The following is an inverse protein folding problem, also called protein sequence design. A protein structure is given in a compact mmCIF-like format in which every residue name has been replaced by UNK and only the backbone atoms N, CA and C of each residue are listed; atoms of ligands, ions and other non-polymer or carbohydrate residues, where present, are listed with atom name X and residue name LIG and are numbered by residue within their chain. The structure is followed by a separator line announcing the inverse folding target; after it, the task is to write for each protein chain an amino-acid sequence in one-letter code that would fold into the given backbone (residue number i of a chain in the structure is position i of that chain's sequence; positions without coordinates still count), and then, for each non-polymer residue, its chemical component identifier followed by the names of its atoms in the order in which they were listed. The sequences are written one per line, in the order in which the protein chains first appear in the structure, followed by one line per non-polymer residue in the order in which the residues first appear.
data_IF_012564027841
#
_entry.id   IF_012564027841
#
_cell.length_a   1.000
_cell.length_b   1.000
_cell.length_c   1.000
_cell.angle_alpha   90.00
_cell.angle_beta   90.00
_cell.angle_gamma   90.00
#
_symmetry.space_group_name_H-M   'P 1'
#
loop_
_entity.id
_entity.type
_entity.pdbx_description
1 polymer ?
#
# COMPACT_ATOMS: atom_id res chain seq x y z
N UNK A 1 -27.23 -41.01 31.17
CA UNK A 1 -26.24 -41.48 32.23
C UNK A 1 -24.99 -40.74 32.34
N UNK A 2 -25.12 -39.85 33.32
CA UNK A 2 -23.73 -38.60 33.78
C UNK A 2 -22.61 -39.98 34.76
N UNK A 3 -21.48 -39.79 33.79
CA UNK A 3 -20.71 -39.96 34.10
C UNK A 3 -19.55 -38.98 35.52
N UNK A 4 -19.89 -40.00 36.73
CA UNK A 4 -19.12 -38.84 37.85
C UNK A 4 -17.73 -39.00 37.88
N UNK A 5 -16.87 -37.92 37.63
CA UNK A 5 -15.69 -37.41 37.44
C UNK A 5 -15.05 -37.54 39.26
N UNK A 6 -14.54 -38.82 39.10
CA UNK A 6 -13.65 -38.93 40.89
C UNK A 6 -12.70 -37.93 40.84
N UNK A 7 -13.24 -37.25 42.28
CA UNK A 7 -12.35 -36.36 42.71
C UNK A 7 -11.54 -36.61 44.04
N UNK A 8 -10.85 -37.85 43.78
CA UNK A 8 -10.18 -37.84 44.35
C UNK A 8 -8.79 -37.87 44.39
N UNK A 9 -8.34 -37.25 43.25
CA UNK A 9 -6.63 -37.32 44.12
C UNK A 9 -6.75 -35.74 44.33
N UNK A 10 -7.28 -34.85 44.31
CA UNK A 10 -6.97 -33.42 45.09
C UNK A 10 -6.77 -33.39 46.36
N UNK A 11 -7.50 -34.47 47.03
CA UNK A 11 -7.96 -34.63 48.60
C UNK A 11 -6.63 -34.99 49.25
N UNK A 12 -5.13 -35.60 49.27
CA UNK A 12 -4.32 -35.57 49.68
C UNK A 12 -2.84 -34.81 49.56
N UNK A 13 -3.51 -33.83 48.42
CA UNK A 13 -2.12 -32.23 48.75
C UNK A 13 -2.50 -31.04 49.63
N UNK A 14 -3.93 -31.12 49.94
CA UNK A 14 -4.31 -30.18 51.12
C UNK A 14 -4.08 -30.25 52.65
N UNK A 15 -4.31 -31.41 52.93
CA UNK A 15 -3.94 -31.85 54.58
C UNK A 15 -2.49 -31.61 54.94
N UNK A 16 -1.73 -31.09 54.38
CA UNK A 16 -0.19 -30.91 54.55
C UNK A 16 -0.28 -28.83 54.90
N UNK A 17 -1.14 -28.62 54.13
CA UNK A 17 -0.98 -26.79 54.56
C UNK A 17 -2.29 -26.50 55.15
N UNK A 18 -2.11 -25.98 56.57
CA UNK A 18 -2.87 -25.76 57.63
C UNK A 18 -3.67 -24.17 57.18
N UNK A 19 -4.49 -24.24 56.05
CA UNK A 19 -5.47 -23.41 55.81
C UNK A 19 -6.83 -23.85 56.38
N UNK A 20 -7.37 -22.43 57.16
CA UNK A 20 -8.67 -22.47 58.01
C UNK A 20 -9.66 -22.99 56.57
N UNK A 21 -10.54 -23.58 57.05
CA UNK A 21 -11.98 -23.80 56.38
C UNK A 21 -12.62 -23.02 55.27
N UNK A 22 -12.91 -21.78 55.81
CA UNK A 22 -13.80 -20.41 55.58
C UNK A 22 -12.37 -20.23 54.32
N UNK A 23 -11.47 -20.16 53.90
CA UNK A 23 -10.64 -19.86 53.00
C UNK A 23 -10.37 -20.56 51.72
N UNK A 24 -10.83 -21.54 51.87
CA UNK A 24 -10.76 -22.95 50.70
C UNK A 24 -12.34 -22.78 50.29
N UNK A 25 -13.57 -22.87 51.03
CA UNK A 25 -14.49 -22.40 50.67
C UNK A 25 -14.74 -20.89 49.42
N UNK A 26 -14.26 -19.95 49.99
CA UNK A 26 -13.88 -18.46 49.17
C UNK A 26 -13.06 -18.90 47.90
N UNK A 27 -11.64 -19.46 48.15
CA UNK A 27 -11.10 -20.11 47.10
C UNK A 27 -11.71 -20.84 45.46
N UNK A 28 -12.57 -22.03 46.10
CA UNK A 28 -13.28 -22.66 45.24
C UNK A 28 -14.50 -21.86 44.52
N UNK A 29 -15.40 -21.48 45.31
CA UNK A 29 -16.63 -20.02 45.11
C UNK A 29 -15.81 -19.36 43.68
N UNK A 30 -14.57 -18.71 43.88
CA UNK A 30 -13.98 -17.66 42.75
C UNK A 30 -13.87 -18.10 41.61
N UNK A 31 -12.88 -19.66 42.39
CA UNK A 31 -12.30 -20.44 40.33
C UNK A 31 -13.65 -20.88 39.90
N UNK A 32 -14.90 -20.96 40.61
CA UNK A 32 -16.16 -21.91 39.28
C UNK A 32 -16.68 -20.12 38.99
N UNK A 33 -17.12 -19.16 39.91
CA UNK A 33 -17.47 -18.30 39.08
C UNK A 33 -16.51 -17.60 38.18
N UNK A 34 -15.35 -17.78 38.04
CA UNK A 34 -14.23 -16.70 37.14
C UNK A 34 -14.61 -17.33 36.08
N UNK A 35 -13.97 -19.51 35.85
CA UNK A 35 -14.63 -20.29 35.39
C UNK A 35 -15.79 -20.46 34.51
N UNK A 36 -17.11 -19.90 35.30
CA UNK A 36 -18.25 -19.38 34.68
C UNK A 36 -18.68 -18.34 34.09
N UNK A 37 -17.78 -17.31 34.21
CA UNK A 37 -17.86 -15.57 33.38
C UNK A 37 -16.98 -16.19 32.03
N UNK A 38 -15.73 -16.87 32.04
CA UNK A 38 -14.91 -17.37 30.96
C UNK A 38 -15.95 -18.53 29.77
N UNK A 39 -16.49 -19.47 30.34
CA UNK A 39 -17.29 -20.07 29.98
C UNK A 39 -18.37 -19.22 29.06
N UNK A 40 -19.24 -18.45 29.85
CA UNK A 40 -20.79 -17.68 29.46
C UNK A 40 -19.56 -16.30 28.40
N UNK A 41 -18.78 -16.14 28.56
CA UNK A 41 -18.00 -15.24 27.75
C UNK A 41 -17.49 -15.54 26.37
N UNK A 42 -17.22 -16.52 25.87
CA UNK A 42 -16.49 -17.09 25.21
C UNK A 42 -17.68 -17.89 24.29
N UNK A 43 -18.76 -18.56 25.09
CA UNK A 43 -20.42 -18.66 24.56
C UNK A 43 -21.33 -17.47 23.78
N UNK A 44 -20.96 -16.82 24.73
CA UNK A 44 -21.47 -15.02 23.77
C UNK A 44 -20.67 -14.78 22.79
N UNK A 45 -19.32 -14.83 22.82
CA UNK A 45 -18.55 -14.21 21.89
C UNK A 45 -18.92 -15.12 20.56
N UNK A 46 -18.88 -16.80 20.53
CA UNK A 46 -18.95 -17.35 20.10
C UNK A 46 -20.34 -17.21 19.00
N UNK A 47 -21.79 -17.37 20.18
CA UNK A 47 -23.23 -16.75 19.34
C UNK A 47 -23.19 -15.64 18.56
N UNK A 48 -22.11 -14.58 19.03
CA UNK A 48 -22.45 -13.51 18.81
C UNK A 48 -21.56 -13.03 17.47
N UNK A 49 -20.49 -14.64 17.17
CA UNK A 49 -20.06 -14.42 15.91
C UNK A 49 -20.65 -15.44 14.54
N UNK A 50 -21.51 -16.21 14.91
CA UNK A 50 -22.80 -17.41 14.56
C UNK A 50 -23.40 -16.00 14.18
N UNK A 51 -23.75 -15.51 14.36
CA UNK A 51 -25.16 -14.14 14.61
C UNK A 51 -24.30 -13.12 13.00
N UNK A 52 -23.31 -12.81 13.35
CA UNK A 52 -22.91 -12.16 12.21
C UNK A 52 -22.92 -12.86 11.15
N UNK A 53 -22.00 -13.82 11.42
CA UNK A 53 -22.00 -14.79 9.45
C UNK A 53 -23.42 -15.13 9.25
N UNK A 54 -24.36 -15.12 10.08
CA UNK A 54 -25.94 -15.20 9.39
C UNK A 54 -26.01 -13.81 8.75
N UNK A 55 -25.98 -13.03 9.49
CA UNK A 55 -26.44 -11.79 9.07
C UNK A 55 -25.78 -10.95 7.83
N UNK A 56 -24.73 -11.63 7.74
CA UNK A 56 -23.52 -11.45 6.11
C UNK A 56 -23.06 -10.23 6.98
N UNK A 57 -22.76 -9.48 8.19
CA UNK A 57 -22.05 -8.50 8.91
C UNK A 57 -20.32 -8.88 8.74
N UNK A 58 -19.41 -8.49 8.12
CA UNK A 58 -18.28 -8.94 7.76
C UNK A 58 -17.42 -8.11 8.66
N UNK A 59 -16.77 -8.62 9.51
CA UNK A 59 -15.74 -7.63 10.29
C UNK A 59 -15.07 -7.08 9.72
N UNK A 60 -14.75 -6.17 10.09
CA UNK A 60 -13.82 -4.69 9.30
C UNK A 60 -12.32 -5.14 9.63
N UNK A 61 -11.28 -5.68 8.74
CA UNK A 61 -10.13 -6.11 8.75
C UNK A 61 -9.61 -5.56 9.89
N UNK A 62 -8.34 -6.26 10.85
CA UNK A 62 -7.70 -5.61 11.62
C UNK A 62 -6.52 -4.93 10.85
N UNK A 63 -5.93 -3.60 10.89
CA UNK A 63 -5.40 -2.81 10.36
C UNK A 63 -4.39 -2.49 11.25
N UNK A 64 -3.02 -2.48 10.56
CA UNK A 64 -1.51 -2.17 10.78
C UNK A 64 -1.25 -1.34 10.95
N UNK A 65 -1.46 -0.07 10.37
CA UNK A 65 -0.98 1.18 10.53
C UNK A 65 -2.03 1.93 11.45
N UNK A 66 -2.36 1.63 12.42
CA UNK A 66 -3.39 2.26 13.39
C UNK A 66 -2.89 3.66 13.77
N UNK A 67 -1.71 4.25 13.82
CA UNK A 67 -1.31 5.65 14.53
C UNK A 67 -0.22 5.92 12.83
N UNK A 68 -0.59 6.81 12.72
CA UNK A 68 0.93 7.61 11.34
C UNK A 68 1.72 8.19 11.85
N UNK A 69 1.75 8.22 13.32
CA UNK A 69 3.17 8.38 13.60
C UNK A 69 3.93 7.28 14.53
N UNK A 70 3.66 6.34 14.51
CA UNK A 70 4.04 5.39 15.33
C UNK A 70 5.09 4.29 14.32
N UNK A 71 6.01 3.55 14.56
CA UNK A 71 7.00 2.64 13.45
C UNK A 71 6.54 1.55 13.63
N UNK A 72 6.07 0.71 13.36
CA UNK A 72 5.79 -0.68 12.58
C UNK A 72 7.12 -1.52 12.11
N UNK A 73 7.79 -2.35 13.10
CA UNK A 73 8.65 -2.71 12.69
C UNK A 73 8.08 -4.42 11.90
N UNK A 74 7.79 -4.14 10.53
CA UNK A 74 7.55 -5.48 9.49
C UNK A 74 8.64 -6.40 9.20
N UNK A 75 8.16 -7.81 8.98
CA UNK A 75 9.39 -8.74 9.05
C UNK A 75 9.59 -9.18 7.25
N UNK A 76 10.66 -9.07 6.34
CA UNK A 76 10.73 -9.39 5.53
C UNK A 76 11.16 -11.15 5.35
N UNK A 77 9.40 -11.16 4.58
CA UNK A 77 9.12 -12.77 4.20
C UNK A 77 9.14 -13.19 2.94
N UNK A 78 9.44 -12.32 1.90
CA UNK A 78 9.61 -13.19 0.31
C UNK A 78 10.58 -11.96 -0.67
N UNK A 79 11.32 -11.86 -1.08
CA UNK A 79 12.35 -10.91 -2.01
C UNK A 79 12.06 -11.62 -3.46
N UNK A 80 11.90 -11.44 -4.58
CA UNK A 80 11.78 -11.81 -5.74
C UNK A 80 12.48 -10.92 -6.76
N UNK A 81 13.16 -10.99 -7.54
CA UNK A 81 14.39 -10.34 -8.51
C UNK A 81 13.55 -10.08 -9.41
N UNK A 82 12.90 -9.14 -10.12
CA UNK A 82 11.78 -8.40 -10.79
C UNK A 82 12.66 -8.02 -12.44
N UNK A 83 13.61 -7.69 -11.98
CA UNK A 83 14.21 -7.47 -13.31
C UNK A 83 16.15 -7.05 -12.83
N UNK A 84 17.23 -6.81 -13.66
CA UNK A 84 18.55 -6.20 -13.49
C UNK A 84 18.17 -5.43 -12.31
N UNK A 85 17.42 -4.42 -11.66
CA UNK A 85 17.47 -3.54 -10.74
C UNK A 85 16.60 -3.22 -10.03
N UNK A 86 15.13 -4.30 -10.16
CA UNK A 86 14.06 -4.24 -9.58
C UNK A 86 13.57 -5.33 -9.18
N UNK A 87 13.54 -5.09 -7.77
CA UNK A 87 13.11 -5.98 -6.78
C UNK A 87 11.39 -5.89 -6.19
N UNK A 88 10.75 -7.29 -6.11
CA UNK A 88 9.01 -7.08 -5.20
C UNK A 88 9.87 -7.65 -3.69
N UNK A 89 9.38 -6.89 -2.71
CA UNK A 89 9.65 -7.14 -1.28
C UNK A 89 8.19 -7.38 -0.67
N UNK A 90 8.35 -8.57 -0.02
CA UNK A 90 6.83 -9.08 0.63
C UNK A 90 7.31 -9.07 2.23
N UNK A 91 6.40 -8.09 3.30
CA UNK A 91 6.77 -8.21 4.18
C UNK A 91 5.53 -8.32 5.10
N UNK A 92 5.59 -9.21 6.12
CA UNK A 92 4.34 -9.78 6.85
C UNK A 92 3.49 -8.37 7.86
N UNK A 93 2.43 -8.76 7.76
CA UNK A 93 1.67 -7.43 8.79
C UNK A 93 1.63 -8.68 10.17
N UNK A 94 0.77 -8.01 11.11
CA UNK A 94 0.68 -8.38 12.43
C UNK A 94 0.11 -9.89 12.43
N UNK A 95 -0.49 -10.11 11.73
CA UNK A 95 -0.99 -11.44 11.57
C UNK A 95 -1.93 -11.64 9.98
N UNK A 96 -1.73 -12.79 9.58
CA UNK A 96 -2.60 -13.35 8.59
C UNK A 96 -4.14 -12.39 8.11
N UNK A 97 -4.83 -12.17 9.45
CA UNK A 97 -6.10 -11.25 8.98
C UNK A 97 -5.63 -9.99 9.05
N UNK A 98 -4.55 -9.51 9.49
CA UNK A 98 -4.29 -7.71 8.89
C UNK A 98 -4.40 -7.38 7.68
N UNK A 99 -4.86 -6.38 7.51
CA UNK A 99 -4.27 -5.42 6.57
C UNK A 99 -3.62 -4.49 6.79
N UNK A 100 -3.22 -3.75 5.48
CA UNK A 100 -2.08 -2.40 5.69
C UNK A 100 -2.64 -1.26 6.61
N UNK A 101 -3.69 -1.05 6.03
CA UNK A 101 -4.94 0.28 6.41
C UNK A 101 -4.21 1.17 5.56
N UNK A 102 -3.95 1.11 4.65
CA UNK A 102 -2.86 2.92 3.84
C UNK A 102 -4.60 2.99 2.78
N UNK A 103 -5.05 4.04 2.83
CA UNK A 103 -5.83 5.05 2.03
C UNK A 103 -5.43 5.27 0.68
N UNK A 104 -6.36 4.93 -0.68
CA UNK A 104 -5.73 4.94 -1.65
C UNK A 104 -5.33 6.39 -2.00
N UNK A 105 -4.36 6.37 -2.81
CA UNK A 105 -3.25 7.78 -3.22
C UNK A 105 -2.45 8.41 -1.61
N UNK A 106 -2.08 7.35 -0.47
CA UNK A 106 -1.36 8.03 -0.02
C UNK A 106 0.21 6.74 -0.02
N UNK A 107 1.16 7.00 0.78
CA UNK A 107 2.18 6.30 0.94
C UNK A 107 2.58 5.88 2.55
N UNK A 108 3.40 4.96 2.81
CA UNK A 108 4.27 5.01 3.42
C UNK A 108 5.53 5.62 3.96
N UNK A 109 6.28 5.72 5.12
CA UNK A 109 7.56 5.97 5.09
C UNK A 109 8.08 4.28 5.75
N UNK A 110 9.73 4.02 5.22
CA UNK A 110 10.12 3.33 5.36
C UNK A 110 11.63 4.10 6.34
N UNK A 111 12.04 3.60 7.31
CA UNK A 111 13.22 3.80 8.04
C UNK A 111 13.92 3.02 8.46
N UNK A 112 15.38 3.56 8.39
CA UNK A 112 16.71 2.66 9.04
C UNK A 112 17.44 3.34 9.34
N UNK A 113 18.72 2.87 10.06
CA UNK A 113 20.03 3.47 10.02
C UNK A 113 20.89 2.73 9.42
N UNK A 114 21.51 3.44 8.74
CA UNK A 114 22.18 3.49 7.36
C UNK A 114 23.48 3.77 8.12
N UNK A 115 24.55 3.37 7.43
CA UNK A 115 26.34 4.16 8.31
C UNK A 115 26.20 5.26 9.05
N UNK A 116 24.70 4.84 10.38
CA UNK A 116 25.03 5.34 11.69
C UNK A 116 24.01 6.78 11.59
N UNK A 117 23.38 7.04 10.31
CA UNK A 117 22.33 8.11 9.69
C UNK A 117 20.99 7.37 9.62
N UNK A 118 20.24 8.34 10.35
CA UNK A 118 18.41 7.73 10.21
C UNK A 118 18.19 8.18 8.93
N UNK A 119 17.83 7.42 7.57
CA UNK A 119 17.47 7.27 6.21
C UNK A 119 15.83 7.19 6.05
N UNK A 120 14.93 7.71 5.84
CA UNK A 120 13.67 7.82 5.62
C UNK A 120 13.22 8.45 4.29
N UNK A 121 12.60 6.97 3.88
CA UNK A 121 12.44 7.11 1.87
C UNK A 121 11.05 6.58 2.08
N UNK A 122 9.82 7.67 1.32
CA UNK A 122 8.60 7.47 0.66
C UNK A 122 8.10 6.45 0.11
N UNK A 123 7.54 5.25 0.15
CA UNK A 123 7.36 4.22 -0.99
C UNK A 123 6.15 4.10 -0.67
N UNK A 124 5.22 3.59 -1.83
CA UNK A 124 3.66 3.53 -2.16
C UNK A 124 3.99 2.04 -2.83
N UNK A 125 2.81 0.77 -1.47
CA UNK A 125 2.97 -0.74 -2.04
C UNK A 125 2.45 -0.72 -2.98
N UNK A 126 2.11 -2.14 -3.91
CA UNK A 126 1.75 -2.52 -4.71
C UNK A 126 0.57 -3.38 -4.63
N UNK A 127 0.62 -3.86 -3.36
CA UNK A 127 -0.52 -4.70 -2.64
C UNK A 127 -1.70 -3.69 -2.02
N UNK A 128 -2.81 -4.32 -2.14
CA UNK A 128 -3.86 -3.29 -1.62
C UNK A 128 -4.15 -3.69 0.09
N UNK A 129 -5.25 -3.34 0.08
CA UNK A 129 -6.23 -3.87 1.48
C UNK A 129 -7.02 -5.10 1.30
N UNK A 130 -7.28 -5.98 0.45
CA UNK A 130 -7.85 -6.35 -0.37
C UNK A 130 -6.82 -7.99 0.04
N UNK A 131 -5.50 -7.51 0.05
CA UNK A 131 -4.30 -8.46 0.32
C UNK A 131 -4.08 -8.24 2.26
N UNK A 132 -4.35 -9.88 2.64
CA UNK A 132 -4.14 -9.76 4.01
C UNK A 132 -3.20 -10.64 4.07
N UNK A 133 -2.55 -10.11 5.81
CA UNK A 133 -1.61 -10.97 6.35
C UNK A 133 0.03 -10.18 5.36
N UNK A 134 0.16 -9.34 4.65
CA UNK A 134 1.50 -8.79 3.95
C UNK A 134 1.00 -7.94 3.17
N UNK A 135 2.13 -6.91 3.03
CA UNK A 135 2.47 -5.60 1.80
C UNK A 135 3.58 -5.96 1.41
N UNK A 136 3.38 -5.93 -0.50
CA UNK A 136 4.21 -5.92 -0.80
C UNK A 136 4.76 -4.83 -1.54
N UNK A 137 6.21 -4.48 -1.71
CA UNK A 137 6.74 -3.28 -1.72
C UNK A 137 7.94 -3.53 -3.87
N UNK A 138 7.71 -2.93 -4.67
CA UNK A 138 8.08 -2.63 -5.56
C UNK A 138 9.34 -1.55 -5.88
N UNK A 139 10.81 -1.79 -5.52
CA UNK A 139 11.93 -1.32 -5.28
C UNK A 139 12.68 -1.32 -6.20
N UNK A 140 13.30 -0.54 -6.94
CA UNK A 140 14.23 0.00 -7.83
C UNK A 140 15.33 0.28 -7.02
N UNK A 141 16.65 -0.36 -7.38
CA UNK A 141 17.78 -0.39 -6.62
C UNK A 141 18.43 0.59 -7.45
N UNK A 142 19.02 1.46 -6.70
CA UNK A 142 19.82 2.43 -7.52
C UNK A 142 20.97 1.92 -7.29
N UNK A 143 21.76 1.52 -8.02
CA UNK A 143 23.41 1.14 -7.15
C UNK A 143 24.88 1.96 -7.28
N UNK A 144 25.39 1.50 -6.69
CA UNK A 144 26.75 2.36 -6.77
C UNK A 144 27.50 1.98 -8.19
N UNK A 145 28.10 3.48 -8.34
CA UNK A 145 28.99 4.01 -9.99
C UNK A 145 27.76 3.66 -10.85
N UNK A 146 26.36 3.40 -10.92
CA UNK A 146 25.86 3.33 -12.06
C UNK A 146 25.55 4.42 -12.95
N UNK A 147 24.94 5.97 -12.14
CA UNK A 147 24.78 7.04 -12.45
C UNK A 147 25.81 8.11 -12.06
N UNK A 148 26.40 8.85 -13.58
CA UNK A 148 27.28 9.54 -12.78
C UNK A 148 27.37 10.88 -11.91
N UNK A 149 26.20 11.35 -11.72
CA UNK A 149 25.52 12.51 -10.82
C UNK A 149 25.34 12.16 -9.37
N UNK A 150 25.21 10.35 -9.23
CA UNK A 150 24.97 9.84 -8.11
C UNK A 150 25.49 8.58 -7.39
N UNK A 151 26.95 9.54 -7.53
CA UNK A 151 27.98 7.86 -7.10
C UNK A 151 27.82 6.59 -6.05
N UNK A 152 27.56 7.62 -5.50
CA UNK A 152 26.99 6.16 -4.33
C UNK A 152 26.00 5.71 -4.15
N UNK A 153 24.84 6.19 -5.38
CA UNK A 153 23.61 5.24 -5.59
C UNK A 153 22.19 5.76 -4.26
N UNK A 154 21.85 4.77 -4.02
CA UNK A 154 20.61 5.38 -3.52
C UNK A 154 20.34 4.00 -1.92
N UNK A 155 20.51 5.34 -1.07
CA UNK A 155 21.09 4.35 0.44
C UNK A 155 19.86 3.84 0.85
N UNK A 156 18.75 3.95 0.79
CA UNK A 156 17.42 3.19 1.21
C UNK A 156 17.34 1.84 0.54
N UNK A 157 17.59 2.48 -1.19
CA UNK A 157 17.36 0.99 -2.15
C UNK A 157 18.20 -0.31 -1.78
N UNK A 158 19.36 0.14 -2.01
CA UNK A 158 21.01 -0.61 -1.46
C UNK A 158 20.75 -1.31 0.03
N UNK A 159 19.97 -0.61 0.72
CA UNK A 159 19.65 -1.06 1.91
C UNK A 159 18.83 -2.38 1.97
N UNK A 160 17.40 -2.23 1.48
CA UNK A 160 16.25 -3.02 1.04
C UNK A 160 16.80 -4.29 0.14
N UNK A 161 17.71 -3.94 -0.74
CA UNK A 161 19.11 -5.15 -1.18
C UNK A 161 19.63 -6.12 -0.44
N UNK A 162 20.50 -5.24 0.28
CA UNK A 162 20.94 -6.55 1.45
C UNK A 162 20.52 -6.78 2.45
N UNK A 163 18.87 -6.69 2.94
CA UNK A 163 17.66 -7.25 3.83
C UNK A 163 17.85 -8.57 3.49
N UNK A 164 17.99 -9.73 4.25
CA UNK A 164 17.11 -10.81 4.15
C UNK A 164 16.23 -11.65 4.85
N UNK A 165 15.72 -12.73 4.50
CA UNK A 165 14.41 -13.09 4.66
C UNK A 165 14.69 -13.20 6.35
N UNK A 166 13.49 -12.63 7.41
CA UNK A 166 13.49 -12.65 8.46
C UNK A 166 14.17 -11.37 9.25
N UNK A 167 14.58 -10.42 8.14
CA UNK A 167 15.01 -8.69 8.84
C UNK A 167 13.73 -8.26 8.78
N UNK A 168 14.14 -7.08 9.73
CA UNK A 168 12.76 -6.22 10.09
C UNK A 168 13.16 -4.48 9.53
N UNK A 169 12.57 -4.15 8.89
CA UNK A 169 12.34 -2.54 8.77
C UNK A 169 11.15 -1.88 9.34
N UNK A 170 11.15 -0.63 10.08
CA UNK A 170 10.36 -0.07 10.41
C UNK A 170 9.19 0.43 8.86
N UNK A 171 8.05 0.58 9.19
CA UNK A 171 7.38 1.48 8.73
C UNK A 171 6.41 2.37 9.47
N UNK A 172 5.56 3.15 8.37
CA UNK A 172 5.39 4.64 9.26
C UNK A 172 4.26 4.92 8.33
N UNK A 173 3.24 5.43 8.26
CA UNK A 173 2.13 6.03 7.93
C UNK A 173 0.52 5.84 8.41
N UNK A 174 -0.35 5.76 7.50
CA UNK A 174 -0.30 6.72 6.36
C UNK A 174 0.04 8.04 5.88
N UNK A 175 0.42 8.63 4.75
CA UNK A 175 0.94 9.70 4.42
C UNK A 175 0.25 10.26 2.98
N UNK A 176 0.14 11.21 3.00
CA UNK A 176 0.08 11.92 1.78
C UNK A 176 -1.25 12.86 1.70
N UNK A 177 -1.41 13.62 0.75
CA UNK A 177 -2.38 15.12 0.65
C UNK A 177 -3.35 14.69 0.00
N UNK A 178 -3.44 13.08 -1.36
CA UNK A 178 -4.26 13.05 -2.28
C UNK A 178 -4.68 11.67 -1.25
N UNK A 179 -6.73 11.58 -1.29
CA UNK A 179 -7.11 10.55 -1.14
C UNK A 179 -7.88 10.19 -1.89
N UNK A 180 -8.01 8.81 -2.92
CA UNK A 180 -9.21 8.73 -3.30
C UNK A 180 -10.38 7.95 -2.79
N UNK A 181 -11.37 8.40 -3.17
CA UNK A 181 -12.52 7.74 -2.31
C UNK A 181 -13.57 6.82 -3.29
N UNK A 182 -13.32 6.94 -4.33
CA UNK A 182 -14.30 5.96 -5.33
C UNK A 182 -15.00 7.12 -6.48
N UNK A 183 -15.34 6.19 -7.46
CA UNK A 183 -16.00 7.09 -8.55
C UNK A 183 -15.51 8.24 -8.68
N UNK A 184 -14.58 8.47 -9.07
CA UNK A 184 -13.97 9.49 -9.90
C UNK A 184 -14.09 10.49 -8.40
N UNK A 185 -13.90 10.39 -7.25
CA UNK A 185 -13.68 11.26 -6.52
C UNK A 185 -12.90 11.70 -5.65
N UNK A 186 -11.38 12.66 -5.64
CA UNK A 186 -10.18 12.61 -5.45
C UNK A 186 -10.27 13.82 -3.47
N UNK A 187 -10.06 13.10 -3.00
CA UNK A 187 -10.11 14.63 -1.50
C UNK A 187 -8.54 14.88 -1.32
N UNK A 188 -7.92 16.06 -1.93
CA UNK A 188 -6.88 16.78 -2.12
C UNK A 188 -6.70 17.68 -1.23
N UNK A 189 -5.66 17.73 -0.13
CA UNK A 189 -4.91 18.87 0.87
C UNK A 189 -4.13 19.57 0.04
N UNK A 190 -4.43 21.00 -0.05
CA UNK A 190 -2.94 22.11 -0.13
C UNK A 190 -1.99 21.66 0.58
N UNK A 191 -2.25 21.28 1.70
CA UNK A 191 -0.95 20.88 2.12
C UNK A 191 -1.33 20.15 3.20
N UNK A 192 -0.20 20.29 4.70
CA UNK A 192 -0.66 19.12 5.62
C UNK A 192 -1.81 19.68 6.48
N UNK A 193 -1.77 20.64 6.95
CA UNK A 193 -2.69 21.59 7.61
C UNK A 193 -4.22 21.79 7.32
N UNK A 194 -4.27 21.77 6.38
CA UNK A 194 -5.42 22.62 5.40
C UNK A 194 -6.60 20.62 5.28
N UNK A 195 -7.74 21.89 5.63
CA UNK A 195 -8.64 20.78 5.26
C UNK A 195 -8.51 20.20 3.71
N UNK A 196 -9.17 18.94 3.51
CA UNK A 196 -9.08 18.45 1.93
C UNK A 196 -10.47 18.87 1.07
N UNK A 197 -10.21 19.35 -0.11
CA UNK A 197 -10.72 19.74 -1.21
C UNK A 197 -11.12 18.67 -2.09
N UNK A 198 -12.22 18.87 -2.30
CA UNK A 198 -12.64 17.37 -3.07
C UNK A 198 -12.75 18.01 -4.35
N UNK A 199 -12.15 17.57 -5.46
CA UNK A 199 -12.23 17.16 -6.45
C UNK A 199 -12.62 16.26 -7.26
N UNK A 200 -13.89 15.83 -8.49
CA UNK A 200 -14.61 15.14 -9.39
C UNK A 200 -13.46 15.22 -10.68
N UNK A 201 -13.30 13.97 -11.28
CA UNK A 201 -12.91 13.85 -12.49
C UNK A 201 -13.55 12.45 -12.95
N UNK A 202 -14.04 12.50 -14.30
CA UNK A 202 -14.46 11.46 -15.14
C UNK A 202 -13.30 10.34 -15.79
N UNK A 203 -12.31 11.58 -16.16
CA UNK A 203 -10.69 11.53 -17.01
C UNK A 203 -9.68 11.54 -16.19
N UNK A 204 -8.82 10.61 -15.83
CA UNK A 204 -7.85 10.85 -15.26
C UNK A 204 -6.28 10.72 -15.92
N UNK A 205 -5.93 11.60 -16.33
CA UNK A 205 -4.92 11.58 -16.98
C UNK A 205 -3.41 11.24 -15.62
N UNK A 206 -2.74 10.43 -15.80
CA UNK A 206 -1.76 10.04 -15.28
C UNK A 206 -0.49 10.53 -15.97
N UNK A 207 1.09 10.71 -15.08
CA UNK A 207 2.11 11.33 -15.96
C UNK A 207 3.13 10.36 -14.62
N UNK A 208 3.74 8.92 -14.94
CA UNK A 208 4.85 8.50 -14.65
C UNK A 208 6.22 8.58 -14.38
N UNK A 209 7.18 8.84 -13.95
CA UNK A 209 8.88 8.26 -14.33
C UNK A 209 9.24 7.58 -13.26
N UNK A 210 9.49 6.41 -13.79
CA UNK A 210 10.36 5.47 -13.50
C UNK A 210 9.54 4.79 -11.79
N UNK A 211 10.25 5.02 -10.91
CA UNK A 211 8.98 4.34 -9.49
C UNK A 211 7.83 5.14 -9.56
N UNK A 212 7.67 6.24 -10.03
CA UNK A 212 6.64 6.83 -10.05
C UNK A 212 5.39 6.70 -10.26
N UNK A 213 5.53 4.74 -10.88
CA UNK A 213 4.38 4.11 -11.36
C UNK A 213 3.70 3.78 -10.08
N UNK A 214 4.28 3.30 -9.09
CA UNK A 214 3.64 2.49 -7.97
C UNK A 214 2.16 3.70 -7.05
N UNK A 215 2.20 4.93 -6.75
CA UNK A 215 0.85 5.31 -6.52
C UNK A 215 -0.10 5.63 -8.09
N UNK A 216 0.23 5.42 -8.76
CA UNK A 216 -0.57 5.44 -10.23
C UNK A 216 -1.33 4.02 -10.52
N UNK A 217 0.09 3.10 -9.99
CA UNK A 217 -0.93 1.73 -10.31
C UNK A 217 -1.81 1.37 -9.40
N UNK A 218 -1.52 1.75 -7.95
CA UNK A 218 -2.53 2.34 -6.83
C UNK A 218 -4.04 2.21 -7.11
N UNK A 219 -3.98 3.70 -7.45
CA UNK A 219 -5.27 4.33 -7.83
C UNK A 219 -6.14 3.43 -8.81
N UNK A 220 -5.07 3.21 -10.00
CA UNK A 220 -5.62 2.23 -11.48
C UNK A 220 -6.24 0.99 -10.87
N UNK A 221 -5.85 0.15 -10.26
CA UNK A 221 -6.13 -0.92 -9.44
C UNK A 221 -7.77 -0.81 -8.54
N UNK A 222 -7.66 0.50 -7.84
CA UNK A 222 -8.75 1.21 -7.07
C UNK A 222 -9.72 1.35 -8.33
N UNK A 223 -9.61 1.73 -9.36
CA UNK A 223 -10.58 2.56 -9.77
C UNK A 223 -11.15 0.80 -10.74
N UNK A 224 -10.26 0.18 -11.50
CA UNK A 224 -10.79 -0.77 -11.95
C UNK A 224 -11.38 -1.90 -11.43
N UNK A 225 -10.53 -1.88 -10.28
CA UNK A 225 -11.32 -3.27 -9.24
C UNK A 225 -13.01 -3.41 -8.99
N UNK A 226 -13.52 -1.45 -8.98
CA UNK A 226 -14.96 -1.27 -8.81
C UNK A 226 -15.88 -1.03 -9.77
N UNK A 227 -16.43 -2.38 -10.19
CA UNK A 227 -17.37 -2.50 -11.21
C UNK A 227 -18.48 -1.02 -11.53
N UNK A 228 -18.78 -0.65 -10.49
CA UNK A 228 -19.03 0.72 -10.44
C UNK A 228 -18.71 2.27 -10.49
N UNK A 229 -17.10 2.11 -11.07
CA UNK A 229 -16.69 3.30 -10.94
C UNK A 229 -16.56 3.56 -12.41
N UNK A 230 -16.54 4.31 -13.33
CA UNK A 230 -16.87 4.96 -14.66
C UNK A 230 -15.57 5.92 -14.94
N UNK A 231 -14.53 5.57 -14.31
CA UNK A 231 -13.57 6.55 -14.26
C UNK A 231 -12.62 6.17 -15.09
N UNK A 232 -12.40 6.73 -16.29
CA UNK A 232 -11.11 6.29 -17.43
C UNK A 232 -9.95 6.72 -16.97
N UNK A 233 -9.02 6.19 -16.71
CA UNK A 233 -7.54 6.11 -16.80
C UNK A 233 -6.72 6.05 -18.11
N UNK A 234 -5.71 7.38 -18.07
CA UNK A 234 -4.62 7.33 -19.17
C UNK A 234 -3.35 7.92 -18.51
N UNK A 235 -2.40 6.74 -18.82
CA UNK A 235 -1.13 6.41 -18.33
C UNK A 235 -0.10 6.56 -19.32
N UNK A 236 0.42 7.74 -19.36
CA UNK A 236 2.23 8.29 -19.96
C UNK A 236 3.34 7.94 -18.98
N UNK A 237 3.48 6.70 -19.40
CA UNK A 237 4.42 6.36 -18.38
C UNK A 237 6.51 5.84 -19.36
N UNK A 238 7.06 7.37 -18.62
CA UNK A 238 8.43 7.60 -19.14
C UNK A 238 9.68 6.42 -17.93
N UNK A 239 10.40 6.29 -19.09
CA UNK A 239 11.41 5.32 -18.36
C UNK A 239 12.77 5.35 -19.25
N UNK A 240 14.08 4.91 -18.93
CA UNK A 240 15.10 5.54 -19.83
C UNK A 240 15.42 4.40 -20.74
N UNK A 241 15.04 3.10 -20.65
CA UNK A 241 14.39 1.94 -21.91
C UNK A 241 13.48 1.24 -21.48
N UNK A 242 13.26 -0.05 -22.58
CA UNK A 242 12.22 -0.79 -22.08
C UNK A 242 12.46 -1.53 -21.10
N UNK A 243 13.54 -2.24 -20.65
CA UNK A 243 14.01 -3.01 -19.34
C UNK A 243 13.81 -2.55 -18.15
N UNK A 244 13.62 -0.88 -18.07
CA UNK A 244 13.64 -0.38 -16.96
C UNK A 244 11.89 -0.51 -16.73
N UNK A 245 11.29 -0.24 -17.70
CA UNK A 245 9.50 -0.43 -17.66
C UNK A 245 9.35 -1.29 -16.46
N UNK A 246 8.89 -0.78 -15.22
CA UNK A 246 8.39 -1.61 -13.78
C UNK A 246 7.10 -2.07 -13.67
N UNK A 247 6.86 -2.83 -13.90
CA UNK A 247 5.52 -3.30 -13.25
C UNK A 247 4.57 -3.73 -15.25
N UNK A 248 5.51 -3.93 -16.36
CA UNK A 248 5.15 -3.57 -17.67
C UNK A 248 3.89 -4.63 -18.07
N UNK A 249 4.16 -5.89 -17.25
CA UNK A 249 3.09 -6.82 -17.71
C UNK A 249 2.12 -6.83 -16.88
N UNK A 250 2.05 -6.53 -15.62
CA UNK A 250 1.03 -6.06 -14.46
C UNK A 250 -0.14 -4.83 -15.76
N UNK A 251 0.63 -4.18 -15.79
CA UNK A 251 -0.21 -2.55 -16.54
C UNK A 251 -0.60 -3.19 -18.07
N UNK A 252 0.01 -3.98 -18.89
CA UNK A 252 -0.60 -4.41 -20.12
C UNK A 252 -1.93 -5.40 -19.70
N UNK A 253 -1.75 -6.35 -18.53
CA UNK A 253 -2.95 -7.37 -18.41
C UNK A 253 -4.24 -6.43 -17.97
N UNK A 254 -4.03 -5.38 -17.27
CA UNK A 254 -4.99 -4.07 -16.50
C UNK A 254 -5.30 -3.33 -18.32
N UNK A 255 -4.56 -3.35 -18.94
CA UNK A 255 -4.68 -3.05 -19.90
C UNK A 255 -6.26 -3.53 -20.80
N UNK A 256 -5.19 -4.71 -21.06
CA UNK A 256 -6.12 -5.91 -21.89
C UNK A 256 -7.72 -6.45 -20.95
N UNK A 257 -7.92 -6.26 -20.12
CA UNK A 257 -9.13 -6.43 -19.46
C UNK A 257 -10.08 -5.52 -19.12
N UNK A 258 -9.43 -4.14 -18.99
CA UNK A 258 -10.11 -2.89 -19.04
C UNK A 258 -10.19 -1.77 -20.35
N UNK A 259 -10.27 -2.45 -21.57
CA UNK A 259 -9.84 -1.54 -22.64
C UNK A 259 -10.45 0.10 -22.98
N UNK A 260 -11.53 -0.78 -22.80
CA UNK A 260 -12.15 1.18 -22.70
C UNK A 260 -12.01 2.09 -21.38
N UNK A 261 -11.48 1.60 -20.01
CA UNK A 261 -11.13 2.56 -18.97
C UNK A 261 -10.20 2.76 -18.89
N UNK A 262 -9.09 1.79 -19.19
CA UNK A 262 -7.76 1.71 -19.21
C UNK A 262 -6.38 2.37 -20.25
N UNK A 263 -6.39 3.86 -20.56
CA UNK A 263 -5.00 3.83 -21.85
C UNK A 263 -4.02 4.09 -21.37
N UNK A 264 -3.12 3.63 -22.16
CA UNK A 264 -1.40 3.03 -21.73
C UNK A 264 -0.48 3.22 -23.01
N UNK A 265 0.48 4.12 -22.08
CA UNK A 265 1.41 4.67 -23.52
C UNK A 265 3.13 4.97 -22.86
N UNK A 266 3.88 4.05 -23.52
CA UNK A 266 5.29 4.58 -23.23
C UNK A 266 5.90 5.23 -23.74
N UNK A 267 6.85 6.00 -23.21
CA UNK A 267 8.05 6.67 -23.64
C UNK A 267 9.28 6.10 -23.22
N UNK A 268 10.49 5.79 -23.79
CA UNK A 268 11.88 6.00 -23.33
C UNK A 268 12.21 7.23 -23.74
N UNK A 269 13.76 6.67 -23.32
CA UNK A 269 15.10 7.63 -23.46
C UNK A 269 15.86 7.14 -24.61
N UNK A 270 16.09 5.14 -24.80
CA UNK A 270 16.43 5.14 -25.77
C UNK A 270 15.72 3.62 -26.02
N UNK A 271 15.09 3.68 -27.43
CA UNK A 271 14.08 2.92 -28.15
C UNK A 271 14.99 1.61 -29.10
N UNK A 272 14.64 0.69 -28.15
CA UNK A 272 14.71 -0.73 -28.98
C UNK A 272 14.55 -0.29 -30.61
N UNK A 273 14.88 -1.47 -31.48
CA UNK A 273 14.53 -1.49 -32.72
C UNK A 273 13.57 -1.94 -32.76
N UNK A 274 12.06 -1.43 -33.52
CA UNK A 274 10.89 -1.95 -33.52
C UNK A 274 9.82 -1.51 -32.37
N UNK A 275 10.44 -0.60 -31.55
CA UNK A 275 9.54 -0.24 -30.55
C UNK A 275 8.02 0.90 -31.20
N UNK A 276 7.45 0.78 -30.77
CA UNK A 276 5.86 1.08 -31.13
C UNK A 276 5.45 2.55 -30.45
N UNK A 277 5.75 3.21 -29.83
CA UNK A 277 5.84 4.30 -28.55
C UNK A 277 6.57 4.89 -29.02
N UNK A 278 6.54 6.13 -28.37
CA UNK A 278 7.14 7.46 -27.76
C UNK A 278 8.69 7.03 -27.49
N UNK A 279 9.53 8.19 -27.89
CA UNK A 279 10.94 8.42 -27.70
C UNK A 279 11.31 9.67 -27.22
N UNK A 280 12.07 9.42 -25.74
CA UNK A 280 12.77 11.13 -25.39
C UNK A 280 11.74 10.99 -24.77
N UNK A 281 11.92 12.77 -24.05
CA UNK A 281 11.38 13.28 -22.90
C UNK A 281 10.02 13.71 -22.88
N UNK A 282 9.14 13.59 -22.33
CA UNK A 282 7.94 14.09 -22.24
C UNK A 282 7.58 15.20 -22.81
N UNK A 283 6.83 15.32 -24.08
CA UNK A 283 6.60 16.59 -24.93
C UNK A 283 4.97 17.12 -24.63
N UNK A 284 4.62 17.84 -25.68
CA UNK A 284 2.95 18.38 -25.52
C UNK A 284 2.72 17.72 -27.30
N UNK A 285 3.01 17.02 -27.71
CA UNK A 285 2.44 15.79 -28.78
C UNK A 285 2.16 14.97 -27.85
N UNK A 286 3.07 14.16 -26.97
CA UNK A 286 2.48 12.77 -26.36
C UNK A 286 1.59 13.19 -24.92
N UNK A 287 1.63 14.54 -24.60
CA UNK A 287 0.56 14.86 -23.75
C UNK A 287 -1.16 14.90 -23.92
N UNK A 288 -0.38 15.89 -25.62
CA UNK A 288 -2.39 15.89 -26.19
C UNK A 288 -2.62 14.88 -27.10
N UNK A 289 -1.49 13.75 -27.57
CA UNK A 289 -2.48 12.16 -28.24
C UNK A 289 -2.78 11.24 -27.09
N UNK A 290 -2.16 11.15 -25.93
CA UNK A 290 -2.35 10.50 -24.91
C UNK A 290 -2.68 10.59 -23.29
N UNK A 291 -3.09 12.15 -23.08
CA UNK A 291 -3.75 12.26 -22.11
C UNK A 291 -5.23 12.21 -22.17
N UNK A 292 -6.28 12.66 -21.27
CA UNK A 292 -7.28 13.47 -21.72
C UNK A 292 -7.23 14.96 -21.74
N UNK A 293 -8.68 15.54 -22.59
CA UNK A 293 -8.22 16.71 -23.14
C UNK A 293 -8.39 17.60 -21.70
N UNK A 294 -7.65 18.87 -21.95
CA UNK A 294 -7.85 20.16 -20.89
C UNK A 294 -9.54 20.38 -20.41
N UNK A 295 -10.53 19.55 -19.75
CA UNK A 295 -11.99 19.85 -19.22
C UNK A 295 -11.76 20.21 -17.53
N UNK A 296 -13.05 20.50 -17.42
CA UNK A 296 -13.36 19.79 -15.80
C UNK A 296 -13.93 19.06 -15.35
N UNK A 297 -13.85 18.14 -16.24
CA UNK A 297 -14.17 16.62 -15.43
C UNK A 297 -12.78 16.08 -15.75
N UNK A 298 -11.71 16.52 -16.45
CA UNK A 298 -9.87 16.18 -16.04
C UNK A 298 -9.45 16.25 -14.78
N UNK A 299 -8.59 15.68 -14.57
CA UNK A 299 -7.59 15.39 -13.50
C UNK A 299 -6.40 15.34 -13.68
N UNK A 300 -5.12 15.28 -13.55
CA UNK A 300 -3.92 15.09 -13.92
C UNK A 300 -3.05 14.73 -12.56
N UNK A 301 -2.77 13.43 -12.90
CA UNK A 301 -1.58 13.25 -11.60
C UNK A 301 -0.30 12.81 -12.31
N UNK A 302 0.48 13.22 -11.73
CA UNK A 302 2.21 13.24 -11.81
C UNK A 302 2.78 12.64 -10.38
N UNK A 303 4.28 11.72 -11.22
CA UNK A 303 4.95 11.17 -10.05
C UNK A 303 5.72 10.90 -10.57
N UNK A 304 7.21 11.72 -10.26
CA UNK A 304 8.34 11.33 -11.21
C UNK A 304 9.49 11.93 -10.91
N UNK A 305 10.89 12.08 -11.06
CA UNK A 305 12.23 12.58 -10.86
C UNK A 305 11.29 14.61 -11.12
N UNK A 306 11.76 15.36 -10.21
CA UNK A 306 11.50 16.32 -10.21
C UNK A 306 11.96 17.27 -11.25
N UNK A 307 13.15 17.13 -12.34
CA UNK A 307 13.32 17.83 -13.60
C UNK A 307 12.46 17.26 -14.66
N UNK A 308 11.63 16.05 -14.32
CA UNK A 308 10.83 15.95 -15.42
C UNK A 308 9.56 16.26 -15.28
N UNK A 309 9.17 16.53 -14.02
CA UNK A 309 7.84 17.13 -13.89
C UNK A 309 8.17 18.86 -14.19
N UNK A 310 9.37 19.30 -13.69
CA UNK A 310 9.37 20.70 -13.88
C UNK A 310 9.59 21.20 -15.41
N UNK A 311 10.51 20.33 -15.72
CA UNK A 311 10.56 20.75 -17.36
C UNK A 311 10.18 20.16 -18.92
N UNK A 312 9.94 19.36 -18.08
CA UNK A 312 8.87 18.42 -19.21
C UNK A 312 7.27 18.56 -18.81
N UNK A 313 6.84 18.12 -18.24
CA UNK A 313 5.55 17.88 -17.64
C UNK A 313 4.90 18.58 -17.69
N UNK A 314 5.21 19.91 -16.75
CA UNK A 314 4.11 21.28 -16.83
C UNK A 314 4.68 22.21 -18.09
N UNK A 315 5.29 22.63 -18.46
CA UNK A 315 5.24 23.11 -19.80
C UNK A 315 4.91 22.54 -20.56
N UNK A 316 4.93 20.85 -21.08
CA UNK A 316 3.94 20.24 -21.88
C UNK A 316 2.26 20.27 -21.71
N UNK A 317 1.71 20.39 -20.52
CA UNK A 317 0.95 20.27 -19.54
C UNK A 317 0.15 22.06 -20.28
N UNK A 318 0.94 22.78 -19.82
CA UNK A 318 0.36 24.12 -19.72
C UNK A 318 0.17 24.58 -21.48
N UNK A 319 0.72 24.11 -22.07
CA UNK A 319 0.97 24.51 -24.02
C UNK A 319 -0.48 23.55 -24.45
N UNK A 320 -1.18 22.35 -23.64
CA UNK A 320 -1.78 22.12 -24.12
C UNK A 320 -3.72 22.36 -23.25
N UNK A 321 -3.39 23.11 -22.58
CA UNK A 321 -4.44 24.17 -21.87
C UNK A 321 -4.75 23.25 -20.45
N UNK A 322 -3.71 22.30 -19.96
CA UNK A 322 -4.16 21.69 -18.77
C UNK A 322 -4.31 22.47 -17.89
N UNK A 323 -6.15 22.79 -16.57
CA UNK A 323 -5.38 23.90 -15.96
C UNK A 323 -4.26 23.34 -14.30
N UNK A 324 -3.75 24.46 -14.21
CA UNK A 324 -3.18 24.05 -12.72
C UNK A 324 -3.69 23.69 -11.30
N UNK A 325 -5.00 23.95 -11.50
CA UNK A 325 -5.53 24.01 -10.39
C UNK A 325 -6.62 22.78 -10.30
N UNK A 326 -5.99 21.56 -11.73
CA UNK A 326 -6.77 20.35 -12.13
C UNK A 326 -5.49 19.25 -12.30
N UNK A 327 -3.87 19.79 -11.23
CA UNK A 327 -2.90 18.66 -11.28
C UNK A 327 -2.46 18.52 -10.20
N UNK A 328 -1.71 17.59 -9.40
CA UNK A 328 -1.35 16.92 -8.43
C UNK A 328 -0.25 15.94 -8.62
N UNK A 329 0.48 16.47 -8.08
CA UNK A 329 2.36 15.95 -7.99
C UNK A 329 2.40 15.10 -6.63
N UNK A 330 2.85 13.81 -6.42
CA UNK A 330 3.16 13.10 -5.76
C UNK A 330 4.73 13.56 -4.86
#
# INVERSE_FOLDING_TARGET
MWGRVRTSRFRGVWQSLNFDKEYLFGFETLVFATSGILLISGSFQFVFDLIRRLVGIKRKPAITLEDPNTKYALRLVDKVITSHDTRRLRFALKSPEHVLGLPIGQHIYLSAKIDGNLVVRPYTPVSSDDDKGFVDLVVKIYYKNVHPKFPEGGKMSQYLESLRIGDTIDFRGPSGLLVYKGRGSFAIKPDKKSDPVIKTAKHVGMIAGGTGITPMLQIIQAIMNDPKDETVCYLLFANQTEKDILLRTELEEVMASHPTRFKLWYTVDRAPDGWEYSQGFINEDMVRNHLPPPTDDTLILMCGPPPMIQFACNPSLDKVGQSNDRRFTF
#
